data_IF_068925006539
#
_entry.id   IF_068925006539
#
_cell.length_a   1.000
_cell.length_b   1.000
_cell.length_c   1.000
_cell.angle_alpha   90.00
_cell.angle_beta   90.00
_cell.angle_gamma   90.00
#
_symmetry.space_group_name_H-M   'P 1'
#
loop_
_entity.id
_entity.type
_entity.pdbx_description
1 polymer ?
#
# COMPACT_ATOMS: atom_id res chain seq x y z
N UNK A 1 5.59 69.93 27.17
CA UNK A 1 5.51 69.25 26.00
C UNK A 1 7.12 68.27 25.26
N UNK A 2 7.03 66.92 25.40
CA UNK A 2 8.11 65.90 25.35
C UNK A 2 8.70 66.24 24.36
N UNK A 3 10.01 65.81 23.89
CA UNK A 3 11.01 65.54 22.63
C UNK A 3 11.62 64.10 22.45
N UNK A 4 11.11 63.26 21.58
CA UNK A 4 11.47 61.70 21.18
C UNK A 4 12.94 62.04 20.76
N UNK A 5 13.45 60.93 21.83
CA UNK A 5 15.22 60.83 21.14
C UNK A 5 15.29 59.50 20.90
N UNK A 6 14.68 59.47 19.44
CA UNK A 6 15.53 57.95 18.93
C UNK A 6 16.63 57.35 19.09
N UNK A 7 16.74 56.23 19.47
CA UNK A 7 17.12 55.58 19.69
C UNK A 7 17.75 54.23 18.20
N UNK A 8 18.78 54.27 17.69
CA UNK A 8 18.90 53.11 16.59
C UNK A 8 19.62 51.90 17.09
N UNK A 9 18.61 50.32 16.82
CA UNK A 9 19.74 49.48 17.83
C UNK A 9 20.81 48.61 16.78
N UNK A 10 21.57 49.00 17.41
CA UNK A 10 23.29 48.01 16.71
C UNK A 10 22.93 46.34 16.19
N UNK A 11 23.32 46.24 15.27
CA UNK A 11 23.40 44.72 14.68
C UNK A 11 23.45 43.94 15.70
N UNK A 12 22.54 43.01 16.23
CA UNK A 12 22.84 41.54 16.87
C UNK A 12 23.69 40.73 15.77
N UNK A 13 25.40 40.44 16.24
CA UNK A 13 26.03 39.71 16.04
C UNK A 13 25.51 38.20 16.38
N UNK A 14 25.02 37.62 15.53
CA UNK A 14 24.28 35.94 15.42
C UNK A 14 25.47 34.70 15.85
N UNK A 15 26.38 35.13 16.61
CA UNK A 15 27.48 34.09 16.27
C UNK A 15 27.51 33.55 17.07
N UNK A 16 26.81 33.47 18.27
CA UNK A 16 27.25 33.22 19.46
C UNK A 16 25.65 31.87 19.94
N UNK A 17 25.15 31.35 18.80
CA UNK A 17 23.92 30.35 19.20
C UNK A 17 24.46 28.96 19.41
N UNK A 18 24.88 28.67 20.27
CA UNK A 18 24.62 27.34 20.45
C UNK A 18 23.99 26.25 20.48
N UNK A 19 24.06 25.38 19.55
CA UNK A 19 23.08 25.22 18.64
C UNK A 19 22.60 23.55 19.69
N UNK A 20 23.37 23.61 20.67
CA UNK A 20 23.20 22.38 21.83
C UNK A 20 21.95 22.90 22.86
N UNK A 21 21.60 23.97 23.25
CA UNK A 21 21.13 24.72 23.63
C UNK A 21 18.93 24.42 23.44
N UNK A 22 19.11 24.01 22.11
CA UNK A 22 17.35 23.95 21.64
C UNK A 22 16.62 22.64 22.44
N UNK A 23 15.43 23.43 23.20
CA UNK A 23 15.06 22.00 23.99
C UNK A 23 14.65 20.75 22.40
N UNK A 24 15.32 19.99 23.18
CA UNK A 24 15.02 18.67 22.33
C UNK A 24 13.49 18.16 22.63
N UNK A 25 12.76 18.81 21.59
CA UNK A 25 11.29 17.78 21.20
C UNK A 25 11.37 16.86 21.16
N UNK A 26 10.15 15.94 22.32
CA UNK A 26 9.90 15.13 22.61
C UNK A 26 9.46 14.24 21.19
N UNK A 27 9.48 12.87 21.12
CA UNK A 27 9.47 12.20 20.24
C UNK A 27 8.04 12.06 19.45
N UNK A 28 7.19 11.94 20.73
CA UNK A 28 5.67 12.81 19.85
C UNK A 28 5.35 13.64 19.05
N UNK A 29 6.32 14.67 19.81
CA UNK A 29 5.82 15.94 18.93
C UNK A 29 6.75 16.24 17.86
N UNK A 30 8.04 15.83 17.44
CA UNK A 30 8.43 16.08 16.27
C UNK A 30 7.55 14.98 15.46
N UNK A 31 6.92 13.45 16.27
CA UNK A 31 6.02 13.32 15.11
C UNK A 31 4.64 13.83 14.65
N UNK A 32 3.89 14.75 15.32
CA UNK A 32 2.81 15.66 15.41
C UNK A 32 3.09 17.17 14.94
N UNK A 33 4.31 17.58 14.28
CA UNK A 33 4.83 18.94 14.25
C UNK A 33 5.36 18.16 12.79
N UNK A 34 5.78 16.79 12.56
CA UNK A 34 5.86 16.06 10.58
C UNK A 34 7.58 16.79 10.72
N UNK A 35 8.37 17.47 11.71
CA UNK A 35 9.60 18.13 11.49
C UNK A 35 10.95 16.84 11.57
N UNK A 36 10.69 15.58 10.65
CA UNK A 36 11.88 14.99 10.51
C UNK A 36 12.26 13.69 11.71
N UNK A 37 11.10 13.30 12.11
CA UNK A 37 10.97 11.89 13.08
C UNK A 37 11.85 10.81 12.40
N UNK A 38 12.00 10.53 11.48
CA UNK A 38 12.06 9.35 10.59
C UNK A 38 12.79 9.75 9.42
N UNK A 39 13.74 9.17 8.73
CA UNK A 39 14.46 8.77 7.80
C UNK A 39 14.27 7.70 7.05
N UNK A 40 13.18 7.61 6.12
CA UNK A 40 12.13 6.45 5.77
C UNK A 40 13.16 6.56 3.99
N UNK A 41 13.18 7.32 3.45
CA UNK A 41 13.96 7.51 1.96
C UNK A 41 15.32 7.26 2.34
N UNK A 42 15.98 7.65 3.14
CA UNK A 42 17.64 7.24 3.39
C UNK A 42 17.80 5.73 3.49
N UNK A 43 16.48 5.39 4.21
CA UNK A 43 16.56 3.92 4.36
C UNK A 43 15.48 3.29 3.67
N UNK A 44 15.60 3.52 2.31
CA UNK A 44 15.23 2.42 1.02
C UNK A 44 14.88 1.13 1.16
N UNK A 45 16.72 0.84 1.46
CA UNK A 45 17.17 -0.56 1.09
C UNK A 45 16.70 -1.02 1.90
N UNK A 46 16.30 -0.82 2.98
CA UNK A 46 15.72 -1.63 3.95
C UNK A 46 14.03 -2.08 3.85
N UNK A 47 13.12 -0.80 3.36
CA UNK A 47 11.63 -1.01 2.97
C UNK A 47 11.93 -1.76 1.89
N UNK A 48 12.88 -1.57 0.74
CA UNK A 48 12.82 -2.72 -0.51
C UNK A 48 12.95 -4.07 -0.22
N UNK A 49 13.99 -4.40 1.09
CA UNK A 49 14.12 -5.52 1.20
C UNK A 49 13.16 -6.31 1.86
N UNK A 50 12.59 -5.71 2.95
CA UNK A 50 11.12 -6.15 3.42
C UNK A 50 9.95 -6.08 2.06
N UNK A 51 9.60 -5.00 1.81
CA UNK A 51 8.87 -4.93 0.44
C UNK A 51 9.08 -6.50 -0.57
N UNK A 52 10.25 -6.89 -0.97
CA UNK A 52 10.51 -7.79 -1.67
C UNK A 52 10.20 -9.19 -0.74
N UNK A 53 10.92 -9.07 0.36
CA UNK A 53 10.44 -10.79 0.67
C UNK A 53 8.97 -10.58 1.26
N UNK A 54 8.28 -9.42 1.57
CA UNK A 54 6.37 -9.94 1.45
C UNK A 54 6.07 -10.40 0.29
N UNK A 55 6.48 -10.08 -0.97
CA UNK A 55 6.40 -10.11 -2.44
C UNK A 55 6.40 -11.49 -2.97
N UNK A 56 7.72 -12.04 -2.10
CA UNK A 56 7.98 -13.37 -2.19
C UNK A 56 7.27 -13.94 -1.64
N UNK A 57 7.17 -14.31 -0.36
CA UNK A 57 5.98 -14.88 0.47
C UNK A 57 4.83 -14.48 -0.08
N UNK A 58 4.40 -13.97 -0.79
CA UNK A 58 2.31 -13.62 -1.49
C UNK A 58 2.85 -14.84 -2.75
N UNK A 59 4.04 -14.84 -3.39
CA UNK A 59 4.15 -15.54 -4.82
C UNK A 59 4.48 -16.88 -4.23
N UNK A 60 5.26 -16.99 -3.41
CA UNK A 60 5.23 -18.53 -2.76
C UNK A 60 3.77 -19.05 -2.51
N UNK A 61 2.74 -18.43 -1.44
CA UNK A 61 1.67 -19.06 -1.77
C UNK A 61 0.83 -18.73 -2.53
N UNK A 62 1.09 -18.33 -3.83
CA UNK A 62 0.11 -18.69 -4.93
C UNK A 62 0.48 -20.40 -5.37
N UNK A 63 1.53 -20.40 -5.60
CA UNK A 63 2.12 -21.62 -6.24
C UNK A 63 2.09 -22.61 -5.21
N UNK A 64 1.91 -22.76 -4.11
CA UNK A 64 1.90 -23.67 -3.27
C UNK A 64 0.23 -23.84 -2.66
N UNK A 65 -0.44 -23.18 -2.69
CA UNK A 65 -1.73 -23.23 -1.80
C UNK A 65 -2.95 -22.93 -2.70
N UNK A 66 -2.09 -21.64 -3.58
CA UNK A 66 -3.55 -21.31 -4.79
C UNK A 66 -4.78 -20.38 -4.12
N UNK A 67 -6.18 -19.83 -4.41
CA UNK A 67 -6.72 -19.55 -3.92
C UNK A 67 -7.98 -20.44 -4.06
N UNK A 68 -8.65 -20.26 -2.61
CA UNK A 68 -10.33 -20.61 -2.23
C UNK A 68 -10.97 -19.68 -2.49
N UNK A 69 -11.65 -20.14 -3.42
CA UNK A 69 -12.84 -19.44 -4.07
C UNK A 69 -14.14 -19.75 -3.28
N UNK A 70 -15.22 -18.81 -3.31
CA UNK A 70 -16.33 -18.84 -2.89
C UNK A 70 -17.63 -19.86 -3.86
N UNK A 71 -18.04 -20.15 -3.32
CA UNK A 71 -18.91 -20.44 -4.20
C UNK A 71 -20.02 -19.72 -5.18
N UNK A 72 -19.70 -18.85 -4.64
CA UNK A 72 -20.22 -18.02 -5.86
C UNK A 72 -19.77 -17.64 -6.92
N UNK A 73 -18.69 -18.19 -7.33
CA UNK A 73 -17.42 -17.96 -7.97
C UNK A 73 -17.23 -19.53 -8.74
N UNK A 74 -18.01 -20.83 -7.76
CA UNK A 74 -17.96 -21.87 -8.76
C UNK A 74 -19.39 -22.68 -8.44
N UNK A 75 -20.50 -22.09 -7.84
CA UNK A 75 -21.54 -22.43 -7.52
C UNK A 75 -21.36 -23.47 -6.56
N UNK A 76 -22.80 -23.74 -6.09
CA UNK A 76 -22.60 -24.75 -4.70
C UNK A 76 -23.09 -24.47 -3.69
N UNK A 77 -23.10 -25.16 -2.61
CA UNK A 77 -23.68 -25.16 -1.00
C UNK A 77 -22.93 -24.75 -0.25
N UNK A 78 -23.31 -23.97 0.57
CA UNK A 78 -22.35 -23.85 1.98
C UNK A 78 -22.63 -23.52 2.96
N UNK A 79 -22.02 -24.38 4.11
CA UNK A 79 -22.82 -24.50 5.39
C UNK A 79 -22.03 -24.43 6.42
N UNK A 80 -22.38 -23.44 7.39
CA UNK A 80 -21.65 -22.45 8.42
C UNK A 80 -22.26 -23.66 9.57
N UNK A 81 -21.53 -24.09 10.44
CA UNK A 81 -21.94 -24.10 11.64
C UNK A 81 -20.82 -24.01 13.09
N UNK A 82 -21.32 -23.14 14.23
CA UNK A 82 -20.68 -22.63 15.44
C UNK A 82 -19.57 -23.51 15.81
N UNK A 83 -18.06 -23.38 15.92
CA UNK A 83 -17.63 -24.92 16.40
C UNK A 83 -17.14 -24.62 18.19
N UNK A 84 -18.22 -26.03 18.16
CA UNK A 84 -18.00 -26.14 19.59
C UNK A 84 -16.71 -26.90 20.11
N UNK A 85 -16.53 -26.90 21.04
CA UNK A 85 -15.16 -27.26 22.04
C UNK A 85 -15.20 -29.17 21.77
N UNK A 86 -14.14 -29.66 20.52
CA UNK A 86 -13.94 -30.87 20.27
C UNK A 86 -14.74 -31.17 18.52
N UNK A 87 -15.01 -30.37 18.33
CA UNK A 87 -16.02 -30.51 16.73
C UNK A 87 -14.58 -30.63 15.90
N UNK A 88 -14.26 -31.83 15.51
CA UNK A 88 -13.02 -31.92 14.28
C UNK A 88 -13.30 -31.95 12.86
N UNK A 89 -12.57 -31.24 11.74
CA UNK A 89 -13.08 -30.98 10.45
C UNK A 89 -12.92 -32.49 10.23
N UNK A 90 -12.64 -33.97 10.41
CA UNK A 90 -13.03 -35.08 9.71
C UNK A 90 -14.08 -35.44 9.99
N UNK A 91 -14.70 -35.41 11.84
CA UNK A 91 -15.40 -35.91 11.49
C UNK A 91 -16.82 -35.00 11.35
N UNK A 92 -17.04 -33.94 10.90
CA UNK A 92 -17.87 -32.92 10.19
C UNK A 92 -17.91 -33.63 8.22
N UNK A 93 -16.96 -33.91 7.96
CA UNK A 93 -16.81 -34.64 7.16
C UNK A 93 -17.12 -36.03 6.60
N UNK A 94 -17.25 -36.69 7.85
CA UNK A 94 -17.50 -38.36 7.88
C UNK A 94 -19.51 -38.37 8.10
N UNK A 95 -20.15 -37.23 8.86
CA UNK A 95 -21.54 -36.78 9.08
C UNK A 95 -22.06 -36.18 7.60
N UNK A 96 -21.21 -35.74 6.80
CA UNK A 96 -21.23 -34.92 5.90
C UNK A 96 -21.24 -36.68 4.74
N UNK A 97 -20.33 -37.52 4.47
CA UNK A 97 -20.46 -38.34 3.63
C UNK A 97 -21.22 -39.54 3.97
N UNK A 98 -21.96 -39.92 5.24
CA UNK A 98 -22.67 -40.78 6.10
C UNK A 98 -24.18 -40.23 5.53
N UNK A 99 -24.66 -38.75 5.29
CA UNK A 99 -25.44 -38.39 5.13
C UNK A 99 -25.96 -37.67 4.03
N UNK A 100 -25.04 -37.57 3.20
CA UNK A 100 -25.09 -37.82 1.65
C UNK A 100 -24.90 -38.74 0.50
N UNK A 101 -23.79 -39.68 1.39
CA UNK A 101 -23.12 -40.98 0.23
C UNK A 101 -22.32 -39.85 -0.73
N UNK A 102 -21.42 -39.02 -0.50
CA UNK A 102 -20.84 -38.46 -1.04
C UNK A 102 -19.55 -37.32 -0.34
N UNK A 103 -18.52 -37.17 -0.79
CA UNK A 103 -17.84 -36.22 0.07
C UNK A 103 -17.63 -34.56 -0.03
N UNK A 104 -17.78 -34.24 0.91
CA UNK A 104 -17.77 -32.57 0.53
C UNK A 104 -16.43 -32.14 -0.04
N UNK A 105 -16.76 -30.92 -1.14
CA UNK A 105 -15.37 -30.76 -1.76
C UNK A 105 -14.22 -29.79 -0.90
N UNK A 106 -14.56 -29.52 0.23
CA UNK A 106 -14.30 -29.51 1.75
C UNK A 106 -14.61 -28.90 2.69
N UNK A 107 -14.00 -29.13 3.86
CA UNK A 107 -13.95 -28.32 5.15
C UNK A 107 -13.12 -28.17 6.08
N UNK A 108 -13.52 -26.83 6.50
CA UNK A 108 -12.15 -25.68 7.01
C UNK A 108 -12.85 -25.16 8.67
N UNK A 109 -12.31 -25.26 9.28
CA UNK A 109 -12.25 -24.67 10.28
C UNK A 109 -11.78 -23.16 10.70
N UNK A 110 -12.75 -21.99 10.41
CA UNK A 110 -12.75 -20.26 10.05
C UNK A 110 -13.04 -19.66 12.02
N UNK A 111 -11.54 -19.26 11.75
CA UNK A 111 -11.79 -18.44 13.01
C UNK A 111 -10.74 -19.24 14.58
N UNK A 112 -11.00 -18.72 16.00
CA UNK A 112 -10.35 -19.53 16.61
C UNK A 112 -11.15 -18.87 18.08
N UNK A 113 -11.22 -20.03 19.07
CA UNK A 113 -11.40 -20.16 19.89
C UNK A 113 -13.25 -19.96 20.15
N UNK A 114 -14.25 -19.08 20.61
CA UNK A 114 -15.44 -18.88 20.85
C UNK A 114 -16.60 -19.01 19.65
N UNK A 115 -15.53 -17.52 18.79
CA UNK A 115 -16.02 -17.90 17.71
C UNK A 115 -15.28 -18.13 16.49
N UNK A 116 -14.80 -19.19 16.18
CA UNK A 116 -14.53 -20.34 15.39
C UNK A 116 -15.84 -20.99 14.80
N UNK A 117 -15.80 -21.44 13.52
CA UNK A 117 -17.18 -21.70 12.85
C UNK A 117 -16.18 -22.96 12.02
N UNK A 118 -17.15 -24.32 11.93
CA UNK A 118 -16.35 -25.09 11.01
C UNK A 118 -17.42 -24.67 9.30
N UNK A 119 -16.75 -24.77 8.43
CA UNK A 119 -17.10 -24.59 6.99
C UNK A 119 -17.66 -25.44 6.20
N UNK A 120 -18.39 -25.88 5.54
CA UNK A 120 -18.98 -26.90 4.60
C UNK A 120 -18.88 -26.72 3.39
N UNK A 121 -17.82 -26.82 2.14
CA UNK A 121 -18.49 -26.65 1.01
C UNK A 121 -18.99 -27.91 0.03
N UNK A 122 -20.07 -27.51 -0.72
CA UNK A 122 -20.08 -28.99 -1.32
C UNK A 122 -20.28 -28.57 -3.32
N UNK A 123 -20.70 -29.15 -3.58
CA UNK A 123 -21.83 -29.24 -4.95
C UNK A 123 -22.85 -28.41 -4.72
N UNK A 124 -23.81 -28.16 -5.31
CA UNK A 124 -25.38 -27.81 -5.29
C UNK A 124 -25.94 -28.26 -4.68
N UNK A 125 -26.80 -28.91 -3.90
CA UNK A 125 -27.59 -29.35 -2.92
C UNK A 125 -28.90 -28.89 -2.93
N UNK A 126 -29.93 -30.15 -3.19
CA UNK A 126 -31.33 -29.80 -3.26
C UNK A 126 -31.74 -29.23 -1.94
N UNK A 127 -33.08 -28.85 -1.86
CA UNK A 127 -33.79 -28.22 -0.36
C UNK A 127 -33.46 -29.55 0.77
N UNK A 128 -33.82 -30.87 -0.44
CA UNK A 128 -34.30 -31.91 1.02
C UNK A 128 -33.13 -32.61 1.63
N UNK A 129 -31.51 -32.70 0.49
CA UNK A 129 -30.80 -32.81 0.73
C UNK A 129 -29.75 -31.74 2.11
N UNK A 130 -30.17 -30.61 1.93
CA UNK A 130 -29.88 -29.35 3.02
C UNK A 130 -30.52 -29.60 4.18
N UNK A 131 -31.89 -29.96 4.27
CA UNK A 131 -32.04 -30.12 5.49
C UNK A 131 -31.87 -31.55 6.25
N UNK A 132 -31.73 -32.52 5.37
CA UNK A 132 -30.98 -34.17 6.06
C UNK A 132 -29.97 -34.12 6.56
N UNK A 133 -29.08 -33.22 5.80
CA UNK A 133 -27.46 -32.74 6.44
C UNK A 133 -27.67 -31.57 7.46
N UNK A 134 -28.29 -30.58 7.77
CA UNK A 134 -28.68 -29.94 8.43
C UNK A 134 -29.16 -30.39 9.98
N UNK A 135 -29.93 -31.62 9.89
CA UNK A 135 -30.81 -32.57 11.22
C UNK A 135 -29.47 -33.17 11.08
N UNK A 136 -28.55 -34.18 10.63
CA UNK A 136 -27.39 -34.89 10.77
C UNK A 136 -26.36 -34.24 11.48
N UNK A 137 -26.03 -32.59 10.90
CA UNK A 137 -25.26 -31.99 11.49
C UNK A 137 -25.65 -31.69 12.80
N UNK A 138 -26.63 -31.38 13.18
CA UNK A 138 -27.79 -31.11 14.63
C UNK A 138 -27.42 -32.21 15.16
N UNK A 139 -27.74 -33.50 14.69
CA UNK A 139 -27.90 -34.70 16.05
C UNK A 139 -26.51 -35.07 16.15
N UNK A 140 -25.72 -34.83 15.25
CA UNK A 140 -24.08 -35.06 15.75
C UNK A 140 -23.68 -34.23 16.85
N UNK A 141 -23.96 -32.92 16.13
CA UNK A 141 -22.96 -31.66 17.57
C UNK A 141 -23.44 -30.43 17.92
N UNK A 142 -24.86 -30.84 17.73
CA UNK A 142 -26.01 -29.74 18.68
C UNK A 142 -25.45 -28.86 18.74
N UNK A 143 -25.07 -28.31 17.54
CA UNK A 143 -24.14 -26.48 17.61
C UNK A 143 -25.37 -25.82 18.76
N UNK A 144 -24.79 -24.60 19.12
CA UNK A 144 -25.16 -23.57 19.81
C UNK A 144 -25.53 -22.20 18.85
N UNK A 145 -27.12 -21.74 18.91
CA UNK A 145 -26.81 -19.99 18.58
C UNK A 145 -26.40 -19.08 19.63
N UNK A 146 -26.55 -18.06 19.19
CA UNK A 146 -25.76 -16.62 19.74
C UNK A 146 -26.01 -16.40 21.28
N UNK A 147 -27.43 -17.52 21.60
CA UNK A 147 -27.87 -17.43 22.71
C UNK A 147 -27.75 -18.43 23.86
N UNK A 148 -26.73 -19.01 23.20
CA UNK A 148 -26.20 -21.21 23.95
C UNK A 148 -27.45 -21.97 23.67
N UNK A 149 -28.58 -21.73 23.01
CA UNK A 149 -29.56 -23.01 22.23
C UNK A 149 -29.21 -23.42 21.38
N UNK A 150 -29.08 -24.81 21.84
CA UNK A 150 -28.81 -25.47 21.01
C UNK A 150 -30.24 -25.62 19.49
N UNK A 151 -29.87 -25.68 18.42
CA UNK A 151 -30.90 -25.12 17.32
C UNK A 151 -30.56 -25.43 15.96
N UNK A 152 -30.89 -26.67 15.53
CA UNK A 152 -30.68 -26.40 14.17
C UNK A 152 -30.72 -24.96 13.40
N UNK A 153 -30.91 -23.96 13.85
CA UNK A 153 -31.39 -22.58 13.38
C UNK A 153 -29.72 -21.81 13.74
N UNK A 154 -29.19 -22.37 14.10
CA UNK A 154 -27.39 -22.52 14.47
C UNK A 154 -26.49 -22.86 13.43
N UNK A 155 -27.03 -23.48 12.45
CA UNK A 155 -26.80 -24.04 10.88
C UNK A 155 -26.67 -22.59 10.14
N UNK A 156 -26.13 -22.21 9.10
CA UNK A 156 -26.00 -21.22 8.08
C UNK A 156 -25.89 -22.04 6.90
N UNK A 157 -26.67 -21.93 6.08
CA UNK A 157 -26.89 -22.16 4.85
C UNK A 157 -26.81 -21.25 4.01
N UNK A 158 -26.12 -21.69 2.58
CA UNK A 158 -26.05 -20.26 1.55
C UNK A 158 -25.88 -21.12 0.35
N UNK A 159 -26.45 -21.01 -0.36
CA UNK A 159 -26.65 -21.85 -2.23
C UNK A 159 -26.70 -20.87 -3.03
N UNK A 160 -25.13 -21.24 -4.08
CA UNK A 160 -25.23 -20.20 -5.20
C UNK A 160 -25.81 -20.98 -6.30
N UNK A 161 -26.28 -20.91 -7.55
CA UNK A 161 -26.55 -21.53 -8.36
C UNK A 161 -25.42 -21.17 -9.79
N UNK A 162 -25.44 -21.72 -10.46
CA UNK A 162 -23.52 -22.25 -11.17
C UNK A 162 -24.00 -21.14 -12.33
N UNK A 163 -25.24 -21.09 -12.65
CA UNK A 163 -25.41 -19.76 -13.84
C UNK A 163 -25.21 -18.11 -13.39
N UNK A 164 -25.38 -18.22 -11.87
CA UNK A 164 -25.20 -16.87 -11.41
C UNK A 164 -23.70 -16.66 -10.83
N UNK A 165 -22.95 -17.89 -10.35
CA UNK A 165 -21.66 -17.97 -10.19
C UNK A 165 -20.48 -17.11 -11.76
N UNK A 166 -20.82 -18.20 -12.64
CA UNK A 166 -20.28 -17.60 -14.18
C UNK A 166 -20.55 -16.37 -13.88
N UNK A 167 -21.83 -15.79 -14.27
CA UNK A 167 -22.17 -14.68 -14.71
C UNK A 167 -21.73 -13.71 -13.77
N UNK A 168 -21.72 -13.68 -12.54
CA UNK A 168 -20.81 -12.52 -11.16
C UNK A 168 -19.36 -12.54 -11.48
N UNK A 169 -18.53 -13.74 -11.66
CA UNK A 169 -17.29 -13.69 -11.84
C UNK A 169 -16.92 -12.65 -12.80
N UNK A 170 -17.36 -13.26 -13.99
CA UNK A 170 -17.16 -12.53 -15.11
C UNK A 170 -17.13 -11.09 -15.20
N UNK A 171 -18.66 -10.20 -14.29
CA UNK A 171 -18.37 -8.93 -14.46
C UNK A 171 -17.58 -8.35 -13.06
N UNK A 172 -16.82 -9.47 -12.02
CA UNK A 172 -16.05 -8.71 -11.07
C UNK A 172 -14.64 -8.59 -11.69
N UNK A 173 -14.38 -9.29 -12.12
CA UNK A 173 -13.16 -9.49 -13.26
C UNK A 173 -12.61 -7.98 -14.10
N UNK A 174 -14.30 -8.40 -15.25
CA UNK A 174 -14.19 -7.02 -15.65
C UNK A 174 -13.84 -5.73 -14.64
N UNK A 175 -14.98 -5.36 -14.05
CA UNK A 175 -15.05 -4.29 -13.11
C UNK A 175 -13.75 -4.34 -12.56
N UNK A 176 -12.49 -5.09 -12.32
CA UNK A 176 -11.38 -4.90 -11.61
C UNK A 176 -10.42 -4.23 -12.95
N UNK A 177 -10.75 -5.13 -13.61
CA UNK A 177 -9.63 -4.79 -15.45
C UNK A 177 -9.93 -3.02 -15.13
N UNK A 178 -11.25 -2.76 -15.89
CA UNK A 178 -12.02 -1.40 -15.83
C UNK A 178 -11.24 -0.36 -14.68
N UNK A 179 -11.87 -0.45 -13.42
CA UNK A 179 -10.96 0.18 -12.48
C UNK A 179 -9.55 0.39 -12.70
N UNK A 180 -8.70 -0.54 -13.03
CA UNK A 180 -7.24 -0.42 -12.85
C UNK A 180 -6.99 0.68 -14.36
N UNK A 181 -7.75 0.06 -15.06
CA UNK A 181 -7.73 1.34 -16.40
C UNK A 181 -7.55 2.18 -15.97
N UNK A 182 -8.73 2.86 -15.34
CA UNK A 182 -9.64 4.47 -15.39
C UNK A 182 -8.38 4.76 -14.49
N UNK A 183 -8.20 4.32 -13.50
CA UNK A 183 -7.23 4.80 -11.93
C UNK A 183 -5.43 4.49 -13.00
N UNK A 184 -5.41 3.82 -14.07
CA UNK A 184 -3.97 4.75 -14.44
C UNK A 184 -4.01 5.16 -15.40
N UNK A 185 -5.00 5.58 -16.27
CA UNK A 185 -5.39 6.88 -17.17
C UNK A 185 -5.38 8.25 -15.97
N UNK A 186 -6.22 7.88 -14.85
CA UNK A 186 -6.48 9.24 -13.75
C UNK A 186 -4.90 9.35 -13.45
N UNK A 187 -3.99 8.59 -13.03
CA UNK A 187 -2.65 8.97 -12.35
C UNK A 187 -1.31 9.28 -13.65
N UNK A 188 -2.05 8.46 -14.81
CA UNK A 188 -1.21 9.33 -15.74
C UNK A 188 -1.45 10.72 -16.40
N UNK A 189 -2.57 11.01 -16.47
CA UNK A 189 -2.81 12.73 -16.79
C UNK A 189 -2.22 13.56 -15.18
N UNK A 190 -2.85 12.68 -14.04
CA UNK A 190 -2.71 13.52 -12.70
C UNK A 190 -1.05 14.42 -12.71
N UNK A 191 -0.09 13.38 -12.72
CA UNK A 191 1.39 13.08 -12.28
C UNK A 191 1.96 13.09 -13.97
N UNK A 192 3.34 13.62 -13.00
CA UNK A 192 4.64 13.39 -14.23
C UNK A 192 4.73 11.38 -14.47
N UNK A 193 5.59 11.37 -15.53
CA UNK A 193 6.03 10.03 -15.54
C UNK A 193 6.07 9.09 -14.23
N UNK A 194 7.46 9.47 -13.53
CA UNK A 194 8.22 9.07 -12.44
C UNK A 194 7.47 8.27 -11.35
N UNK A 195 6.19 9.75 -10.94
CA UNK A 195 5.32 9.84 -10.10
C UNK A 195 4.54 8.42 -10.35
N UNK A 196 3.94 8.76 -11.68
CA UNK A 196 3.00 7.39 -12.45
C UNK A 196 3.31 6.33 -11.94
N UNK A 197 4.71 6.15 -12.21
CA UNK A 197 5.42 4.32 -12.44
C UNK A 197 5.29 3.96 -10.95
N UNK A 198 5.63 5.35 -9.92
CA UNK A 198 5.77 4.56 -8.63
C UNK A 198 4.73 4.74 -8.29
N UNK A 199 3.65 5.64 -8.21
CA UNK A 199 2.02 4.90 -7.68
C UNK A 199 1.08 3.70 -8.53
N UNK A 200 1.52 3.54 -9.82
CA UNK A 200 1.52 2.60 -10.37
C UNK A 200 1.64 1.07 -9.58
N UNK A 201 3.12 1.07 -9.43
CA UNK A 201 4.09 -0.34 -8.74
C UNK A 201 3.30 -0.55 -6.84
N UNK A 202 2.72 0.64 -6.46
CA UNK A 202 2.41 0.86 -5.21
C UNK A 202 1.13 0.55 -5.03
N UNK A 203 0.58 0.72 -5.81
CA UNK A 203 -1.33 -0.44 -5.85
C UNK A 203 -0.66 -1.68 -6.51
N UNK A 204 -0.16 -1.91 -7.39
CA UNK A 204 0.27 -3.52 -7.83
C UNK A 204 0.80 -4.41 -6.97
N UNK A 205 1.96 -3.73 -6.19
CA UNK A 205 1.76 -4.29 -4.59
C UNK A 205 0.51 -4.44 -3.50
N UNK A 206 -0.47 -3.44 -3.46
CA UNK A 206 -1.46 -3.60 -2.46
C UNK A 206 -2.15 -4.69 -3.12
N UNK A 207 -2.45 -5.12 -3.88
CA UNK A 207 -2.92 -6.09 -4.92
C UNK A 207 -2.58 -7.66 -4.34
N UNK A 208 -1.40 -7.43 -4.79
CA UNK A 208 -0.27 -8.59 -4.47
C UNK A 208 -0.30 -9.10 -3.50
N UNK A 209 -0.09 -7.90 -2.17
CA UNK A 209 -0.29 -8.35 -0.88
C UNK A 209 -1.22 -8.74 -0.13
N UNK A 210 -2.26 -8.04 -0.80
CA UNK A 210 -3.86 -8.01 -0.25
C UNK A 210 -4.42 -9.71 -0.78
N UNK A 211 -4.09 -10.17 -2.19
CA UNK A 211 -4.34 -11.63 -2.36
C UNK A 211 -3.63 -12.64 -2.08
N UNK A 212 -2.12 -12.25 -1.63
CA UNK A 212 -1.27 -12.89 -1.18
C UNK A 212 -1.59 -13.51 0.70
N UNK A 213 -1.98 -12.31 1.19
CA UNK A 213 -3.13 -12.60 2.26
C UNK A 213 -4.07 -13.79 2.74
N UNK A 214 -4.97 -13.51 1.10
CA UNK A 214 -6.02 -14.40 1.13
C UNK A 214 -5.69 -16.02 0.59
N UNK A 215 -4.90 -15.99 0.00
CA UNK A 215 -3.90 -17.32 -0.36
C UNK A 215 -3.61 -18.08 0.77
N UNK A 216 -2.54 -16.91 1.17
CA UNK A 216 -1.12 -17.58 2.76
C UNK A 216 -2.51 -18.37 4.07
N UNK A 217 -3.79 -17.52 3.84
CA UNK A 217 -4.35 -17.76 5.21
C UNK A 217 -5.62 -18.77 4.62
N UNK A 218 -5.60 -18.91 3.38
CA UNK A 218 -6.87 -19.75 2.84
C UNK A 218 -8.03 -18.71 3.50
N UNK A 219 -8.19 -17.90 2.93
CA UNK A 219 -9.54 -16.88 2.82
C UNK A 219 -10.04 -16.78 1.48
N UNK A 220 -11.68 -17.00 1.70
CA UNK A 220 -12.12 -17.30 0.29
C UNK A 220 -12.58 -15.92 -0.34
N UNK A 221 -12.04 -16.14 -1.88
CA UNK A 221 -12.47 -14.97 -2.68
C UNK A 221 -13.98 -14.96 -3.12
N UNK A 222 -14.61 -13.93 -2.43
CA UNK A 222 -16.36 -13.45 -3.23
C UNK A 222 -15.86 -12.64 -3.85
N UNK A 223 -17.45 -12.56 -4.60
CA UNK A 223 -18.10 -10.87 -5.22
C UNK A 223 -17.57 -10.23 -4.32
N UNK A 224 -18.05 -10.09 -3.17
CA UNK A 224 -17.61 -9.25 -1.78
C UNK A 224 -16.70 -8.56 -2.00
N UNK A 225 -15.58 -10.00 -1.82
CA UNK A 225 -13.83 -9.45 -1.59
C UNK A 225 -13.81 -8.98 -2.42
N UNK A 226 -14.46 -8.82 -3.87
CA UNK A 226 -13.88 -7.92 -5.22
C UNK A 226 -14.13 -6.75 -4.66
N UNK A 227 -15.00 -6.61 -4.48
CA UNK A 227 -15.87 -5.51 -4.39
C UNK A 227 -14.78 -4.74 -3.12
N UNK A 228 -14.69 -4.97 -2.09
CA UNK A 228 -14.03 -4.38 -1.08
C UNK A 228 -12.18 -4.28 -1.15
N UNK A 229 -11.90 -5.21 -2.30
CA UNK A 229 -10.46 -4.60 -3.21
C UNK A 229 -10.77 -3.31 -3.44
N UNK A 230 -11.92 -2.94 -4.25
CA UNK A 230 -12.42 -2.57 -5.22
C UNK A 230 -11.93 -0.61 -4.62
N UNK A 231 -12.50 -0.96 -3.23
CA UNK A 231 -12.81 -0.01 -2.52
C UNK A 231 -11.43 0.48 -1.80
N UNK A 232 -10.34 -1.15 -1.41
CA UNK A 232 -9.06 -0.33 -0.57
C UNK A 232 -8.00 0.47 -2.23
N UNK A 233 -8.79 -0.18 -3.07
CA UNK A 233 -7.51 0.32 -4.02
C UNK A 233 -7.79 2.33 -4.29
N UNK A 234 -9.23 2.62 -3.75
CA UNK A 234 -9.36 4.32 -4.50
C UNK A 234 -8.86 4.66 -2.81
N UNK A 235 -8.99 3.77 -1.62
CA UNK A 235 -8.43 4.21 -0.85
C UNK A 235 -6.63 4.55 -0.64
N UNK A 236 -6.25 3.40 -0.60
CA UNK A 236 -4.77 3.65 -0.81
C UNK A 236 -4.42 4.48 -2.27
N UNK A 237 -5.03 4.73 -3.07
CA UNK A 237 -4.68 5.90 -4.38
C UNK A 237 -4.56 7.34 -3.83
N UNK A 238 -5.66 7.77 -2.49
CA UNK A 238 -6.14 8.96 -1.96
C UNK A 238 -4.56 9.36 -1.35
N UNK A 239 -4.63 7.86 -0.73
CA UNK A 239 -2.42 8.12 0.52
C UNK A 239 -1.59 8.58 -0.33
N UNK A 240 -1.77 7.66 -1.12
CA UNK A 240 -0.76 7.58 -2.22
C UNK A 240 -0.25 9.18 -3.12
N UNK A 241 -1.67 10.10 -3.45
CA UNK A 241 -1.66 11.47 -3.92
C UNK A 241 -1.21 12.07 -3.17
N UNK A 242 -1.67 12.36 -1.71
CA UNK A 242 -1.64 13.43 -0.76
C UNK A 242 -0.35 13.71 -0.57
N UNK A 243 0.81 12.35 -0.63
CA UNK A 243 1.88 11.87 0.22
C UNK A 243 2.98 12.82 -1.10
N UNK A 244 2.44 12.37 -2.65
CA UNK A 244 2.39 12.62 -4.13
C UNK A 244 2.37 14.24 -4.16
N UNK A 245 1.68 14.68 -3.72
CA UNK A 245 1.59 16.27 -3.60
C UNK A 245 2.19 17.00 -3.02
N UNK A 246 2.83 16.11 -1.74
CA UNK A 246 3.29 17.22 -1.04
C UNK A 246 5.27 16.98 -1.35
N UNK A 247 5.01 15.83 -1.61
CA UNK A 247 6.80 15.46 -2.68
C UNK A 247 6.86 16.25 -3.62
N UNK A 248 6.00 16.57 -4.65
CA UNK A 248 5.86 17.72 -5.66
C UNK A 248 6.18 19.09 -5.32
N UNK A 249 5.45 19.94 -4.27
CA UNK A 249 5.26 20.85 -3.80
C UNK A 249 6.84 21.15 -3.01
N UNK A 250 7.14 20.01 -2.44
CA UNK A 250 8.68 20.46 -1.48
C UNK A 250 9.84 20.26 -2.50
N UNK A 251 9.80 19.64 -3.46
CA UNK A 251 10.52 19.29 -4.26
C UNK A 251 10.59 20.53 -5.44
N UNK A 252 9.32 21.78 -5.79
CA UNK A 252 9.41 22.31 -6.52
C UNK A 252 10.47 23.38 -6.65
N UNK A 253 11.01 23.25 -8.25
CA UNK A 253 12.16 24.30 -8.54
C UNK A 253 13.52 23.62 -7.68
N UNK A 254 13.69 22.68 -7.00
CA UNK A 254 14.63 21.87 -6.32
C UNK A 254 16.10 21.94 -6.87
N UNK A 255 15.35 21.45 -8.56
CA UNK A 255 16.91 22.01 -9.35
C UNK A 255 17.65 23.13 -9.41
N UNK A 256 17.05 24.22 -8.84
CA UNK A 256 18.02 25.66 -8.91
C UNK A 256 18.46 25.82 -7.32
N UNK A 257 18.34 25.12 -6.38
CA UNK A 257 18.89 24.79 -4.88
C UNK A 257 19.98 23.87 -5.14
N UNK A 258 20.95 24.73 -3.76
CA UNK A 258 22.53 23.91 -3.97
C UNK A 258 22.52 23.25 -2.60
N UNK A 259 21.54 23.16 -1.29
CA UNK A 259 21.76 23.20 -0.18
C UNK A 259 21.24 21.76 0.31
N UNK A 260 20.24 21.26 -0.90
CA UNK A 260 19.01 19.69 -0.10
C UNK A 260 18.96 19.33 -1.42
N UNK A 261 18.53 17.95 -0.83
CA UNK A 261 18.79 16.78 -2.59
C UNK A 261 16.96 16.78 -2.08
N UNK A 262 16.69 16.01 -3.91
CA UNK A 262 15.14 15.53 -3.55
C UNK A 262 15.21 14.89 -2.99
N UNK A 263 16.16 13.46 -2.46
CA UNK A 263 15.28 12.37 -1.31
C UNK A 263 15.56 13.11 -0.02
N UNK A 264 16.16 14.35 0.12
CA UNK A 264 15.62 14.87 1.67
C UNK A 264 14.75 15.80 1.69
N UNK A 265 14.13 16.23 0.38
CA UNK A 265 12.36 16.96 0.28
C UNK A 265 11.82 15.82 0.42
N UNK A 266 11.92 14.84 -0.38
CA UNK A 266 10.75 13.76 -0.38
C UNK A 266 10.68 13.24 0.98
N UNK A 267 11.82 12.67 1.56
CA UNK A 267 11.42 12.84 3.08
C UNK A 267 11.27 13.54 4.12
N UNK A 268 11.47 14.80 3.66
CA UNK A 268 10.17 15.89 4.76
C UNK A 268 8.86 15.86 4.62
N UNK A 269 8.31 15.50 2.87
CA UNK A 269 7.05 15.34 2.33
C UNK A 269 6.66 14.21 3.41
N UNK A 270 7.16 13.39 3.51
CA UNK A 270 6.56 11.70 4.26
C UNK A 270 6.81 12.32 5.62
N UNK A 271 7.06 13.04 6.03
CA UNK A 271 7.18 13.33 7.54
C UNK A 271 5.84 14.14 7.77
N UNK A 272 6.00 15.21 6.88
CA UNK A 272 4.89 15.92 6.95
C UNK A 272 3.13 15.91 6.81
N UNK A 273 3.33 14.66 5.87
CA UNK A 273 1.78 13.89 5.84
C UNK A 273 1.75 12.62 6.51
N UNK A 274 2.89 11.72 7.17
CA UNK A 274 2.51 10.98 7.98
C UNK A 274 1.76 10.54 8.76
N UNK A 275 1.63 11.39 10.05
CA UNK A 275 -0.08 11.93 10.84
C UNK A 275 -1.17 11.77 10.09
N UNK A 276 -1.22 12.67 9.12
CA UNK A 276 -1.86 11.95 8.26
C UNK A 276 -2.78 11.28 7.88
N UNK A 277 -1.83 10.39 7.12
CA UNK A 277 -2.23 9.21 6.47
C UNK A 277 -2.35 8.10 7.88
N UNK A 278 -1.82 8.14 8.63
CA UNK A 278 -1.85 7.27 10.14
C UNK A 278 -3.34 7.65 10.33
N UNK A 279 -3.59 9.06 11.02
CA UNK A 279 -5.19 9.43 11.43
C UNK A 279 -6.24 9.15 10.52
N UNK A 280 -6.40 8.72 9.35
CA UNK A 280 -7.03 8.48 7.99
C UNK A 280 -7.31 7.08 7.89
N UNK A 281 -5.97 6.27 8.43
CA UNK A 281 -5.78 5.09 8.25
C UNK A 281 -6.52 4.35 9.76
N UNK A 282 -6.17 4.91 10.57
CA UNK A 282 -6.67 4.82 12.56
C UNK A 282 -8.28 5.05 11.94
N UNK A 283 -8.68 5.73 11.77
CA UNK A 283 -9.93 6.29 11.69
C UNK A 283 -10.86 5.40 10.63
N UNK A 284 -10.27 5.13 9.91
CA UNK A 284 -11.08 3.87 8.58
C UNK A 284 -11.11 2.99 8.94
N UNK A 285 -10.02 2.35 9.82
CA UNK A 285 -10.06 0.85 9.88
C UNK A 285 -10.88 0.55 11.19
N UNK A 286 -10.92 1.48 12.40
CA UNK A 286 -11.75 1.37 12.99
C UNK A 286 -13.27 1.03 13.01
N UNK A 287 -14.24 1.81 12.00
CA UNK A 287 -15.38 1.10 11.64
C UNK A 287 -15.47 -0.29 10.80
N UNK A 288 -14.34 -0.91 10.26
CA UNK A 288 -14.11 -2.07 9.28
C UNK A 288 -13.57 -2.64 10.64
N UNK A 289 -12.91 -2.41 11.61
CA UNK A 289 -12.79 -3.35 13.09
C UNK A 289 -13.89 -3.90 13.90
N UNK A 290 -15.17 -2.50 13.88
CA UNK A 290 -16.85 -2.41 14.50
C UNK A 290 -17.06 -3.44 13.73
N UNK A 291 -17.57 -3.37 12.46
CA UNK A 291 -17.84 -3.79 11.49
C UNK A 291 -17.44 -5.21 11.80
N UNK A 292 -16.16 -6.37 11.42
CA UNK A 292 -15.86 -7.29 11.75
C UNK A 292 -16.53 -7.54 12.85
N UNK A 293 -16.49 -7.24 14.11
CA UNK A 293 -16.28 -7.79 15.28
C UNK A 293 -18.06 -8.27 14.82
N UNK A 294 -18.79 -7.18 14.64
CA UNK A 294 -20.36 -6.92 14.96
C UNK A 294 -20.60 -8.46 13.73
N UNK A 295 -19.93 -8.54 12.51
CA UNK A 295 -20.36 -9.45 12.07
C UNK A 295 -19.56 -10.89 12.44
N UNK A 296 -19.13 -11.16 12.93
CA UNK A 296 -18.38 -12.50 13.76
C UNK A 296 -19.41 -12.55 14.61
N UNK A 297 -19.95 -11.70 15.53
CA UNK A 297 -20.13 -12.30 17.25
C UNK A 297 -21.92 -12.46 16.90
N UNK A 298 -22.46 -10.94 16.06
CA UNK A 298 -24.14 -11.17 16.21
C UNK A 298 -24.63 -11.80 14.89
N UNK A 299 -23.61 -11.54 13.79
CA UNK A 299 -24.98 -12.55 12.71
C UNK A 299 -24.38 -13.38 12.39
N UNK A 300 -22.92 -14.06 12.36
CA UNK A 300 -22.59 -15.17 11.91
C UNK A 300 -22.36 -14.92 10.36
N UNK A 301 -22.85 -14.00 9.71
CA UNK A 301 -23.00 -13.87 8.09
C UNK A 301 -21.97 -13.58 7.79
N UNK A 302 -21.27 -14.71 6.79
CA UNK A 302 -19.91 -14.96 6.24
C UNK A 302 -19.50 -13.39 5.28
N UNK A 303 -20.79 -12.98 4.61
CA UNK A 303 -19.98 -11.99 3.19
C UNK A 303 -19.84 -10.69 3.77
N UNK A 304 -20.42 -10.23 5.26
CA UNK A 304 -19.85 -9.41 6.03
C UNK A 304 -18.48 -9.24 6.29
N UNK A 305 -18.30 -10.25 7.04
CA UNK A 305 -17.06 -10.67 7.51
C UNK A 305 -15.82 -11.21 6.19
N UNK A 306 -16.36 -11.20 5.03
CA UNK A 306 -15.64 -11.11 3.88
C UNK A 306 -14.90 -9.77 3.40
N UNK A 307 -16.09 -8.65 3.85
CA UNK A 307 -16.21 -7.66 2.88
C UNK A 307 -14.88 -6.62 4.15
N UNK A 308 -15.01 -7.02 5.19
CA UNK A 308 -14.78 -6.11 6.80
C UNK A 308 -12.61 -6.79 6.30
N UNK A 309 -12.83 -8.26 6.47
CA UNK A 309 -10.85 -8.94 6.07
C UNK A 309 -10.84 -8.39 5.25
N UNK A 310 -11.16 -8.36 4.05
CA UNK A 310 -10.39 -7.63 2.86
C UNK A 310 -10.20 -6.48 2.93
N UNK A 311 -11.28 -5.50 3.23
CA UNK A 311 -10.73 -3.90 3.27
C UNK A 311 -9.67 -3.53 4.57
N UNK A 312 -9.78 -4.53 6.02
CA UNK A 312 -8.41 -4.15 7.15
C UNK A 312 -7.85 -4.27 6.46
N UNK A 313 -7.17 -5.37 5.69
CA UNK A 313 -6.05 -6.53 5.14
C UNK A 313 -5.29 -5.01 4.50
N UNK A 314 -5.98 -4.58 3.32
CA UNK A 314 -6.06 -3.82 2.17
C UNK A 314 -6.03 -1.98 2.69
N UNK A 315 -6.73 -1.27 3.55
CA UNK A 315 -6.07 -0.10 4.17
C UNK A 315 -4.92 -0.37 5.06
N UNK A 316 -4.51 -1.29 6.17
CA UNK A 316 -3.03 -1.29 6.20
C UNK A 316 -1.99 -1.38 5.27
N UNK A 317 -2.19 -2.40 4.70
CA UNK A 317 -1.46 -2.61 3.43
C UNK A 317 -0.96 -1.51 2.35
N UNK A 318 -2.31 -0.85 1.93
CA UNK A 318 -1.99 0.72 1.60
C UNK A 318 -2.03 1.86 2.02
N UNK A 319 -1.38 2.25 3.75
CA UNK A 319 -1.41 3.03 4.39
C UNK A 319 0.68 2.58 4.02
N UNK A 320 1.13 1.23 4.27
CA UNK A 320 1.95 0.67 4.28
C UNK A 320 3.12 1.27 3.14
N UNK A 321 2.36 0.90 1.76
CA UNK A 321 2.84 1.41 0.60
C UNK A 321 3.21 2.97 0.03
N UNK A 322 1.87 3.08 0.75
CA UNK A 322 2.21 4.98 0.10
C UNK A 322 3.10 5.53 0.60
N UNK A 323 3.61 5.14 1.95
CA UNK A 323 4.66 5.48 2.92
C UNK A 323 6.12 5.40 2.52
N UNK A 324 6.50 3.66 2.73
CA UNK A 324 7.48 3.38 3.26
C UNK A 324 7.73 2.41 1.76
N UNK A 325 6.88 2.44 0.48
CA UNK A 325 6.92 1.89 -0.90
C UNK A 325 6.89 2.83 -1.84
N UNK A 326 5.86 3.50 -1.96
CA UNK A 326 6.07 4.42 -3.65
C UNK A 326 6.96 5.83 -3.15
N UNK A 327 7.02 6.42 -2.14
CA UNK A 327 7.44 7.66 -2.18
C UNK A 327 9.24 7.38 -2.62
N UNK A 328 9.65 6.16 -1.55
CA UNK A 328 11.47 5.48 -1.58
C UNK A 328 11.22 5.39 -3.42
N UNK A 329 10.48 4.50 -3.62
CA UNK A 329 10.48 3.92 -5.42
C UNK A 329 10.90 5.13 -6.29
N UNK A 330 9.45 6.35 -6.15
CA UNK A 330 9.65 7.63 -7.00
C UNK A 330 11.53 8.57 -6.88
N UNK A 331 12.07 8.67 -5.29
CA UNK A 331 13.12 8.82 -5.14
C UNK A 331 14.21 8.16 -6.17
N UNK A 332 14.40 6.87 -6.09
CA UNK A 332 15.22 6.05 -6.65
C UNK A 332 14.74 6.01 -8.46
N UNK A 333 13.68 6.23 -8.96
CA UNK A 333 13.45 6.28 -10.18
C UNK A 333 13.96 7.86 -10.88
N UNK A 334 13.57 9.01 -10.06
CA UNK A 334 14.46 10.44 -10.22
C UNK A 334 16.01 10.16 -10.19
N UNK A 335 16.32 10.20 -9.15
CA UNK A 335 17.99 9.86 -8.47
C UNK A 335 18.79 9.24 -9.83
N UNK A 336 18.38 8.21 -10.36
CA UNK A 336 18.46 7.27 -11.79
C UNK A 336 17.98 8.09 -13.00
N UNK A 337 17.49 8.21 -13.06
CA UNK A 337 16.94 8.76 -14.64
C UNK A 337 16.49 10.28 -14.40
N UNK A 338 17.34 11.38 -15.13
CA UNK A 338 17.06 12.48 -14.99
C UNK A 338 17.72 13.98 -15.12
N UNK A 339 17.34 15.05 -14.85
CA UNK A 339 18.52 16.22 -13.55
C UNK A 339 18.26 15.76 -12.78
N UNK A 340 17.15 15.08 -11.74
CA UNK A 340 17.61 14.91 -10.39
C UNK A 340 18.78 14.31 -10.00
N UNK A 341 19.57 13.45 -11.08
CA UNK A 341 21.06 12.51 -10.74
C UNK A 341 21.85 13.11 -10.73
N UNK A 342 21.95 14.53 -11.64
CA UNK A 342 23.06 15.17 -12.01
C UNK A 342 23.24 16.59 -10.48
N UNK A 343 22.05 16.74 -10.32
CA UNK A 343 22.14 18.15 -9.27
C UNK A 343 22.12 17.11 -7.60
N UNK A 344 21.84 15.70 -7.50
CA UNK A 344 21.66 15.28 -6.28
C UNK A 344 23.84 15.41 -6.31
N UNK A 345 24.36 15.23 -7.42
CA UNK A 345 25.97 15.00 -7.32
C UNK A 345 26.54 16.23 -7.01
N UNK A 346 25.88 17.01 -7.41
CA UNK A 346 26.29 18.63 -7.39
C UNK A 346 26.44 19.19 -6.18
N UNK A 347 25.40 19.02 -5.43
CA UNK A 347 24.76 18.94 -4.02
C UNK A 347 25.91 18.17 -3.20
N UNK A 348 26.30 17.02 -3.11
CA UNK A 348 26.73 16.40 -2.43
C UNK A 348 28.55 17.23 -3.04
N UNK A 349 29.08 17.14 -4.24
CA UNK A 349 30.28 17.71 -4.10
C UNK A 349 30.64 18.86 -3.28
N UNK A 350 29.78 20.16 -3.54
CA UNK A 350 29.74 21.31 -2.76
C UNK A 350 29.57 20.89 -1.16
N UNK A 351 28.83 19.94 -0.92
CA UNK A 351 28.74 19.77 0.57
C UNK A 351 29.84 19.39 1.21
N UNK A 352 30.81 18.17 0.39
CA UNK A 352 32.04 17.19 0.28
C UNK A 352 33.40 18.97 0.14
N UNK A 353 33.56 19.83 -0.97
CA UNK A 353 34.25 20.77 -0.55
C UNK A 353 34.08 21.53 0.68
N UNK A 354 32.82 22.34 1.04
CA UNK A 354 32.72 22.93 2.34
C UNK A 354 32.99 22.36 3.55
N UNK A 355 33.04 21.00 3.64
CA UNK A 355 33.30 20.00 4.58
C UNK A 355 35.02 20.32 4.39
N UNK A 356 35.71 19.82 3.42
CA UNK A 356 37.20 19.75 3.35
C UNK A 356 37.65 21.24 3.77
N UNK A 357 37.07 21.72 2.95
CA UNK A 357 37.74 23.76 3.67
C UNK A 357 37.29 24.16 4.91
N UNK A 358 36.24 23.31 6.03
CA UNK A 358 36.11 23.15 7.06
C UNK A 358 37.46 22.84 7.72
N UNK A 359 37.43 21.69 7.63
CA UNK A 359 38.81 20.45 7.93
C UNK A 359 40.21 21.35 8.31
N UNK A 360 40.65 22.29 7.09
CA UNK A 360 41.32 22.86 6.87
C UNK A 360 42.22 21.92 5.48
N UNK A 361 41.37 20.73 4.97
CA UNK A 361 42.15 19.93 3.60
C UNK A 361 42.04 21.08 2.36
N UNK A 362 42.69 20.59 1.50
CA UNK A 362 43.24 21.10 0.56
C UNK A 362 41.93 20.50 -0.82
N UNK A 363 40.83 20.94 -1.05
CA UNK A 363 39.71 20.76 -1.54
C UNK A 363 40.26 19.78 -3.00
N UNK A 364 40.15 18.44 -2.74
CA UNK A 364 40.38 17.80 -4.31
C UNK A 364 39.50 17.66 -5.03
N UNK A 365 39.86 17.80 -6.53
CA UNK A 365 38.98 18.06 -7.53
C UNK A 365 38.26 16.58 -7.89
N UNK A 366 36.99 16.56 -7.14
CA UNK A 366 35.93 15.31 -7.75
C UNK A 366 35.79 15.11 -9.08
N UNK A 367 36.71 14.81 -9.83
CA UNK A 367 36.62 14.96 -11.41
C UNK A 367 35.14 14.81 -11.98
N UNK A 368 33.99 15.44 -12.39
CA UNK A 368 33.14 15.97 -12.60
C UNK A 368 33.52 15.30 -14.25
N UNK A 369 33.02 14.12 -14.51
CA UNK A 369 33.09 13.61 -16.17
C UNK A 369 31.83 14.44 -16.72
N UNK A 370 31.71 15.43 -17.21
CA UNK A 370 31.12 16.00 -18.43
C UNK A 370 31.94 15.75 -19.14
N UNK A 371 31.46 14.62 -20.12
CA UNK A 371 32.19 15.01 -21.84
C UNK A 371 31.44 16.42 -22.44
N UNK A 372 32.26 17.38 -22.10
CA UNK A 372 31.85 18.30 -22.78
C UNK A 372 32.12 17.84 -24.62
N UNK A 373 31.61 18.64 -25.41
CA UNK A 373 31.96 18.32 -26.83
C UNK A 373 33.02 19.41 -27.20
N UNK A 374 34.20 18.92 -27.43
CA UNK A 374 35.41 19.51 -28.19
C UNK A 374 35.08 20.39 -29.05
N UNK A 375 34.91 22.00 -28.34
CA UNK A 375 35.33 22.87 -28.82
C UNK A 375 36.49 22.98 -29.97
N UNK A 376 37.06 23.79 -30.97
CA UNK A 376 37.82 23.38 -31.84
C UNK A 376 38.07 24.84 -31.61
N UNK A 377 38.95 25.43 -30.61
CA UNK A 377 39.44 27.07 -30.89
C UNK A 377 40.23 27.17 -32.52
N UNK A 378 39.96 28.20 -33.03
CA UNK A 378 41.04 28.65 -34.39
C UNK A 378 41.71 28.86 -34.14
N UNK A 379 43.06 28.12 -34.83
CA UNK A 379 44.50 28.64 -34.87
C UNK A 379 44.85 29.98 -35.19
N UNK A 380 45.51 30.92 -34.62
CA UNK A 380 45.78 31.87 -35.46
C UNK A 380 47.03 31.90 -36.36
N UNK A 381 46.21 32.07 -37.93
CA UNK A 381 47.15 32.46 -38.70
C UNK A 381 46.61 31.82 -39.99
N UNK A 382 45.60 32.44 -40.59
CA UNK A 382 45.02 32.27 -41.87
C UNK A 382 44.23 33.91 -42.18
N UNK A 383 45.18 34.97 -43.86
CA UNK A 383 44.42 36.23 -43.72
C UNK A 383 43.36 35.62 -44.83
N UNK A 384 42.24 36.66 -44.62
CA UNK A 384 41.06 36.53 -45.78
C UNK A 384 41.54 37.09 -46.87
N UNK A 385 41.09 36.26 -47.65
CA UNK A 385 40.70 36.40 -48.99
C UNK A 385 39.12 36.76 -49.48
N UNK A 386 38.93 38.00 -49.09
CA UNK A 386 37.71 38.61 -49.37
C UNK A 386 37.13 38.50 -51.03
N UNK A 387 36.58 37.43 -51.42
CA UNK A 387 36.22 37.65 -52.55
C UNK A 387 34.68 38.51 -52.85
N UNK A 388 34.34 39.60 -53.28
CA UNK A 388 33.28 40.16 -53.45
C UNK A 388 32.48 39.35 -54.16
N UNK A 389 31.64 39.42 -54.50
CA UNK A 389 30.57 39.06 -55.30
C UNK A 389 29.09 40.07 -55.24
N UNK A 390 29.13 40.39 -56.21
CA UNK A 390 28.57 41.81 -55.83
C UNK A 390 26.83 41.20 -57.52
N UNK A 391 26.17 41.22 -56.85
CA UNK A 391 24.83 40.92 -57.87
C UNK A 391 23.05 41.71 -57.06
N UNK A 392 23.16 42.89 -58.19
CA UNK A 392 21.68 43.31 -57.97
C UNK A 392 20.96 42.49 -58.88
N UNK A 393 19.76 42.23 -58.22
CA UNK A 393 18.68 42.88 -59.20
C UNK A 393 17.44 42.84 -58.30
#
# INVERSE_FOLDING_TARGET
MSDTTTSTPSPLDDSGVDQSTQPKHSWLSRLYTGTGAFDIVGRRRFYYILTGVIVLVCLLSFLVRGFTLGIDFEGGTRIALPAADNITTEQVETVYDDSLGMPPVSVQTVGSGAAATVQIRSEALDPAEVDTLRQALFEAFQPQDNSGTATPNAISVSDVSETWGSQITQKALIALVVFLVIVSIYIAVRYERDMALAALAALAFDLLVTAGVYSLVGFEVTPATVIGLLTILGFSLYDSVVVFDKVEENTRGILNLHRKTYAEQANLAVNQTLMRSINTTVIGVLPVIALMIIAVWLLGVGTLKDLALVQLVGMIVGAYSSIFFATPLLVTLKEKWGPVAVHTRKVHSKRAEAAARAAGLAPEPVAVGVATPKSSAPQPGNRPTGKRNKKRR
#
